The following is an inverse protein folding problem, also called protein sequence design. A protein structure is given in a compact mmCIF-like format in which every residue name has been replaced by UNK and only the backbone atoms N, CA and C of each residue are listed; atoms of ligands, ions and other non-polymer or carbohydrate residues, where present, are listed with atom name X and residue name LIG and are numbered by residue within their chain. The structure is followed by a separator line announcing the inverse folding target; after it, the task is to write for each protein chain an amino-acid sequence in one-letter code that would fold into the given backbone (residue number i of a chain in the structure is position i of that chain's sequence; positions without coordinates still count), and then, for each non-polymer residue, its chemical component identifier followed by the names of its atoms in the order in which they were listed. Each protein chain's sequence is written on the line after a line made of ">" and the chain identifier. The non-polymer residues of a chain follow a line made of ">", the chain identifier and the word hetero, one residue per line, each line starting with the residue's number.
data_IF_104116456413
#
_entry.id   IF_104116456413
#
_cell.length_a   1.000
_cell.length_b   1.000
_cell.length_c   1.000
_cell.angle_alpha   90.00
_cell.angle_beta   90.00
_cell.angle_gamma   90.00
#
_symmetry.space_group_name_H-M   'P 1'
#
loop_
_entity.id
_entity.type
_entity.pdbx_description
1 polymer ?
#
# COMPACT_ATOMS: atom_id res chain seq x y z
N UNK A 1 -5.36 4.85 -13.76
CA UNK A 1 -5.09 5.00 -12.56
C UNK A 1 -5.33 3.48 -11.74
N UNK A 2 -3.87 2.99 -11.35
CA UNK A 2 -4.29 1.70 -10.27
C UNK A 2 -5.22 1.74 -9.14
N UNK A 3 -6.17 0.64 -9.34
CA UNK A 3 -6.93 0.82 -7.76
C UNK A 3 -5.90 0.07 -6.62
N UNK A 4 -6.43 -0.56 -5.46
CA UNK A 4 -5.39 0.08 -4.50
C UNK A 4 -5.39 -2.02 -4.07
N UNK A 5 -6.04 -2.82 -4.66
CA UNK A 5 -5.77 -3.87 -4.79
C UNK A 5 -4.59 -3.99 -6.17
N UNK A 6 -4.90 -3.60 -7.25
CA UNK A 6 -3.79 -3.69 -8.49
C UNK A 6 -2.02 -2.96 -7.66
N UNK A 7 -2.30 -2.43 -6.91
CA UNK A 7 -1.30 -1.61 -5.96
C UNK A 7 -0.13 -2.51 -5.07
N UNK A 8 -1.27 -3.08 -4.16
CA UNK A 8 -1.12 -4.57 -3.34
C UNK A 8 -0.47 -5.49 -4.13
N UNK A 9 -1.18 -5.84 -5.08
CA UNK A 9 -0.22 -6.73 -5.66
C UNK A 9 1.15 -6.43 -6.83
N UNK A 10 1.17 -5.59 -7.01
CA UNK A 10 2.49 -4.64 -7.28
C UNK A 10 3.76 -4.76 -5.94
N UNK A 11 3.00 -4.27 -5.19
CA UNK A 11 3.72 -4.47 -3.89
C UNK A 11 4.41 -5.76 -3.47
N UNK A 12 3.59 -7.06 -3.60
CA UNK A 12 3.59 -8.14 -2.74
C UNK A 12 4.51 -8.72 -3.73
N UNK A 13 4.42 -8.69 -4.80
CA UNK A 13 5.40 -9.43 -5.99
C UNK A 13 6.58 -8.33 -6.00
N UNK A 14 6.56 -7.41 -5.65
CA UNK A 14 8.02 -6.31 -5.35
C UNK A 14 8.47 -7.34 -4.04
N UNK A 15 7.70 -6.90 -3.02
CA UNK A 15 8.28 -8.08 -1.69
C UNK A 15 8.67 -9.03 -1.89
N UNK A 16 8.18 -10.10 -3.13
CA UNK A 16 8.24 -11.84 -3.01
C UNK A 16 9.69 -11.51 -3.82
N UNK A 17 9.99 -10.75 -4.81
CA UNK A 17 11.28 -10.93 -5.86
C UNK A 17 12.71 -10.47 -5.15
N UNK A 18 12.49 -9.11 -4.16
CA UNK A 18 13.45 -8.73 -3.90
C UNK A 18 13.72 -8.86 -2.02
N UNK A 19 12.70 -8.82 -1.96
CA UNK A 19 13.05 -9.01 -0.27
C UNK A 19 12.62 -10.67 0.25
N UNK A 20 12.53 -11.49 -0.22
CA UNK A 20 12.26 -12.52 -0.17
C UNK A 20 10.73 -13.05 0.28
N UNK A 21 9.94 -11.95 0.37
CA UNK A 21 8.70 -11.67 1.08
C UNK A 21 7.78 -12.97 0.65
N UNK A 22 6.58 -13.54 1.30
CA UNK A 22 5.97 -14.74 1.45
C UNK A 22 5.13 -14.73 -0.02
N UNK A 23 5.15 -15.87 -0.53
CA UNK A 23 4.16 -16.30 -1.57
C UNK A 23 2.59 -15.94 -1.29
N UNK A 24 2.01 -15.20 -2.38
CA UNK A 24 1.12 -14.11 -2.47
C UNK A 24 0.02 -15.64 -1.88
N UNK A 25 -1.03 -15.16 -1.41
CA UNK A 25 -2.41 -16.38 -1.19
C UNK A 25 -3.24 -15.63 -1.79
N UNK A 26 -4.51 -16.10 -2.33
CA UNK A 26 -5.40 -15.51 -2.50
C UNK A 26 -6.37 -14.71 -1.15
N UNK A 27 -6.02 -15.24 -0.32
CA UNK A 27 -6.86 -14.37 1.10
C UNK A 27 -6.30 -13.45 1.43
N UNK A 28 -4.96 -12.98 0.77
CA UNK A 28 -4.34 -11.67 1.75
C UNK A 28 -4.75 -10.60 0.99
N UNK A 29 -5.79 -10.50 -0.14
CA UNK A 29 -6.57 -9.79 -0.96
C UNK A 29 -7.54 -9.45 -0.66
N UNK A 30 -8.23 -8.46 -0.31
CA UNK A 30 -9.97 -7.60 -0.90
C UNK A 30 -10.41 -7.98 -1.65
N UNK A 31 -10.59 -8.44 -2.52
CA UNK A 31 -11.61 -9.20 -3.58
C UNK A 31 -13.15 -9.68 -3.25
N UNK A 32 -13.55 -8.91 -4.40
CA UNK A 32 -15.33 -8.43 -4.23
C UNK A 32 -15.89 -10.22 -3.85
N UNK A 33 -15.14 -11.40 -4.57
CA UNK A 33 -16.18 -12.00 -4.38
C UNK A 33 -15.21 -13.00 -2.98
N UNK A 34 -14.41 -12.68 -1.77
CA UNK A 34 -13.76 -12.71 -0.97
C UNK A 34 -15.01 -13.97 0.12
N UNK A 35 -15.85 -13.33 0.15
CA UNK A 35 -17.15 -14.20 0.76
C UNK A 35 -17.78 -15.40 -0.08
N UNK A 36 -17.41 -15.13 -1.45
CA UNK A 36 -18.20 -16.54 -2.28
C UNK A 36 -17.64 -17.94 -2.00
N UNK A 37 -18.43 -18.95 -2.11
CA UNK A 37 -17.89 -20.24 -1.75
C UNK A 37 -17.16 -20.71 -2.36
N UNK A 38 -17.54 -20.67 -3.97
CA UNK A 38 -16.42 -21.00 -4.95
C UNK A 38 -15.24 -20.39 -4.78
N UNK A 39 -14.05 -20.75 -4.62
CA UNK A 39 -12.80 -20.54 -4.85
C UNK A 39 -12.45 -20.90 -6.23
N UNK A 40 -12.68 -21.02 -7.59
CA UNK A 40 -12.65 -20.57 -9.14
C UNK A 40 -13.00 -19.11 -8.91
N UNK A 41 -14.13 -18.79 -8.31
CA UNK A 41 -14.23 -16.89 -9.16
C UNK A 41 -13.36 -16.56 -8.31
N UNK A 42 -12.94 -16.69 -7.08
CA UNK A 42 -12.14 -15.34 -6.24
C UNK A 42 -10.51 -15.30 -7.38
N UNK A 43 -10.18 -17.19 -7.92
CA UNK A 43 -8.89 -16.85 -8.96
C UNK A 43 -9.49 -16.38 -10.16
N UNK A 44 -10.91 -16.22 -10.60
CA UNK A 44 -10.76 -15.34 -11.74
C UNK A 44 -10.80 -13.99 -12.09
N UNK A 45 -11.15 -13.43 -10.59
CA UNK A 45 -11.09 -12.43 -9.66
C UNK A 45 -9.98 -11.66 -10.21
N UNK A 46 -9.11 -12.17 -9.18
CA UNK A 46 -7.74 -12.28 -8.93
C UNK A 46 -6.72 -12.51 -10.44
N UNK A 47 -7.00 -13.45 -11.17
CA UNK A 47 -6.36 -13.46 -12.76
C UNK A 47 -6.60 -12.18 -13.42
N UNK A 48 -7.96 -11.56 -12.71
CA UNK A 48 -8.14 -10.65 -14.03
C UNK A 48 -7.42 -9.43 -13.86
N UNK A 49 -6.93 -8.83 -12.63
CA UNK A 49 -6.19 -7.60 -12.03
C UNK A 49 -4.60 -8.17 -12.52
N UNK A 50 -4.24 -9.60 -12.40
CA UNK A 50 -2.90 -9.93 -13.46
C UNK A 50 -2.37 -9.38 -14.77
N UNK A 51 -3.96 -10.24 -15.03
CA UNK A 51 -3.65 -10.12 -16.59
C UNK A 51 -3.61 -8.51 -16.82
N UNK A 52 -4.35 -7.63 -16.25
CA UNK A 52 -4.80 -6.08 -16.47
C UNK A 52 -3.34 -5.68 -16.43
N UNK A 53 -2.84 -5.86 -15.28
CA UNK A 53 -1.35 -5.57 -14.63
C UNK A 53 0.10 -6.17 -16.14
N UNK A 54 0.11 -7.38 -15.93
CA UNK A 54 0.12 -7.86 -17.15
C UNK A 54 0.27 -6.97 -18.36
N UNK A 55 -0.86 -6.98 -19.24
CA UNK A 55 -1.14 -6.01 -20.65
C UNK A 55 -0.66 -4.22 -20.77
N UNK A 56 -1.00 -3.81 -18.99
CA UNK A 56 0.17 -2.80 -18.24
C UNK A 56 1.31 -2.39 -18.56
N UNK A 57 1.88 -4.00 -18.76
CA UNK A 57 3.50 -3.67 -18.55
C UNK A 57 4.30 -3.80 -17.14
N UNK A 58 3.61 -3.52 -16.12
CA UNK A 58 3.98 -4.08 -14.81
C UNK A 58 4.60 -5.02 -14.33
N UNK A 59 3.32 -5.97 -14.87
CA UNK A 59 4.10 -7.42 -14.12
C UNK A 59 4.33 -8.33 -15.55
N UNK A 60 5.25 -9.29 -15.58
CA UNK A 60 5.56 -10.47 -16.48
C UNK A 60 5.56 -11.60 -16.04
N UNK A 61 4.77 -12.66 -16.85
CA UNK A 61 4.56 -13.98 -16.55
C UNK A 61 4.25 -14.65 -17.55
N UNK A 62 4.56 -16.01 -17.79
CA UNK A 62 4.00 -17.28 -18.42
C UNK A 62 3.06 -17.22 -18.51
N UNK A 63 2.24 -17.61 -19.56
CA UNK A 63 0.84 -18.53 -19.32
C UNK A 63 0.63 -19.57 -18.84
N UNK A 64 1.93 -20.50 -18.48
CA UNK A 64 1.84 -21.84 -17.77
C UNK A 64 1.48 -21.61 -16.63
N UNK A 65 1.83 -20.40 -15.50
CA UNK A 65 1.49 -19.95 -14.44
C UNK A 65 -0.22 -20.21 -14.20
N UNK A 66 -0.80 -20.43 -15.43
CA UNK A 66 -2.17 -20.06 -15.25
C UNK A 66 -2.91 -21.64 -15.47
N UNK A 67 -3.84 -21.91 -14.58
CA UNK A 67 -4.26 -23.54 -14.70
C UNK A 67 -5.54 -23.21 -15.22
N UNK A 68 -6.30 -23.69 -16.36
CA UNK A 68 -7.37 -22.91 -17.14
C UNK A 68 -8.21 -24.39 -16.98
N UNK A 69 -9.49 -24.00 -17.38
CA UNK A 69 -10.31 -25.23 -17.26
C UNK A 69 -12.05 -24.97 -17.11
N UNK A 70 -12.31 -26.02 -17.08
CA UNK A 70 -14.11 -25.97 -17.31
C UNK A 70 -14.60 -24.38 -18.50
N UNK A 71 -16.14 -24.25 -17.92
CA UNK A 71 -16.47 -23.24 -18.46
C UNK A 71 -15.89 -21.60 -18.56
N UNK A 72 -16.12 -20.51 -19.12
CA UNK A 72 -15.32 -19.32 -19.03
C UNK A 72 -16.74 -18.59 -17.86
N UNK A 73 -15.86 -17.83 -17.17
CA UNK A 73 -17.00 -17.15 -16.14
C UNK A 73 -17.35 -15.37 -16.52
N UNK A 74 -18.43 -15.36 -16.85
CA UNK A 74 -19.04 -14.38 -18.04
C UNK A 74 -18.50 -13.25 -17.26
N UNK A 75 -18.40 -12.90 -16.02
CA UNK A 75 -18.22 -11.40 -14.93
C UNK A 75 -16.51 -11.09 -15.53
N UNK A 76 -15.62 -12.24 -15.13
CA UNK A 76 -14.39 -12.15 -15.78
C UNK A 76 -13.55 -12.36 -16.81
N UNK A 77 -14.52 -12.79 -17.85
CA UNK A 77 -14.44 -13.05 -19.26
C UNK A 77 -12.94 -14.61 -19.19
N UNK A 78 -12.44 -15.07 -18.28
CA UNK A 78 -11.56 -16.13 -18.21
C UNK A 78 -11.95 -17.49 -17.89
N UNK A 79 -11.33 -18.19 -17.23
CA UNK A 79 -11.44 -19.87 -17.00
C UNK A 79 -10.29 -20.06 -16.06
N UNK A 80 -9.81 -19.33 -15.40
CA UNK A 80 -8.49 -19.84 -14.68
C UNK A 80 -9.18 -20.80 -13.27
N UNK A 81 -9.04 -21.52 -13.12
CA UNK A 81 -8.82 -22.47 -11.75
C UNK A 81 -7.87 -22.39 -10.33
N UNK A 82 -6.73 -21.76 -10.86
CA UNK A 82 -5.86 -21.48 -10.19
C UNK A 82 -4.29 -20.94 -10.74
N UNK A 83 -4.01 -19.98 -9.92
CA UNK A 83 -2.72 -19.14 -10.60
C UNK A 83 -1.28 -19.65 -9.40
N UNK A 84 -0.09 -20.01 -10.38
CA UNK A 84 0.85 -20.46 -9.62
C UNK A 84 1.72 -18.85 -8.95
N UNK A 85 0.99 -18.15 -8.08
CA UNK A 85 2.15 -17.09 -7.70
C UNK A 85 3.50 -17.11 -7.31
N UNK A 86 4.24 -17.56 -7.65
CA UNK A 86 5.78 -18.13 -7.76
C UNK A 86 6.70 -17.74 -9.24
N UNK A 87 5.69 -17.72 -10.24
CA UNK A 87 6.02 -17.42 -11.26
C UNK A 87 5.47 -15.91 -11.90
N UNK A 88 4.98 -15.19 -10.87
CA UNK A 88 4.74 -13.46 -11.32
C UNK A 88 5.72 -13.12 -10.96
N UNK A 89 6.79 -12.02 -12.11
CA UNK A 89 7.46 -11.50 -12.07
C UNK A 89 7.15 -10.00 -12.27
N UNK A 90 7.67 -9.11 -11.42
CA UNK A 90 7.29 -7.77 -11.68
C UNK A 90 8.80 -7.17 -12.42
N UNK A 91 7.84 -6.30 -13.86
CA UNK A 91 8.55 -5.81 -14.87
C UNK A 91 9.32 -4.34 -14.62
N UNK A 92 10.23 -3.93 -15.41
CA UNK A 92 10.56 -2.41 -14.94
C UNK A 92 9.87 -1.45 -15.09
N UNK A 93 8.53 -1.11 -15.16
CA UNK A 93 7.52 0.04 -15.64
C UNK A 93 7.05 -0.40 -13.88
N UNK A 94 6.90 -1.57 -13.57
CA UNK A 94 5.86 -2.13 -12.00
C UNK A 94 7.02 -1.50 -11.03
N UNK A 95 8.05 -2.26 -11.09
CA UNK A 95 9.80 -1.58 -10.54
C UNK A 95 9.45 -0.16 -10.17
N UNK A 96 9.66 0.42 -11.23
CA UNK A 96 9.46 2.10 -11.15
C UNK A 96 8.19 2.65 -10.66
N UNK A 97 7.41 2.22 -10.56
CA UNK A 97 5.73 2.42 -10.02
C UNK A 97 6.33 2.22 -8.57
N UNK A 98 5.96 1.63 -8.03
CA UNK A 98 6.36 0.76 -6.45
C UNK A 98 7.56 1.78 -5.70
N UNK A 99 8.22 1.93 -6.49
CA UNK A 99 9.86 2.89 -6.15
C UNK A 99 9.23 4.63 -5.58
N UNK A 100 8.66 5.20 -7.04
CA UNK A 100 7.93 6.13 -6.96
C UNK A 100 6.72 6.42 -5.73
N UNK A 101 5.82 5.59 -5.83
CA UNK A 101 4.89 5.69 -4.68
C UNK A 101 5.65 5.25 -3.50
N UNK A 102 6.51 4.51 -2.60
CA UNK A 102 7.51 4.56 -1.93
C UNK A 102 7.83 6.13 -1.28
N UNK A 103 8.67 6.35 -2.61
CA UNK A 103 9.22 7.81 -2.64
C UNK A 103 8.52 8.93 -1.88
N UNK A 104 7.18 8.81 -2.09
CA UNK A 104 5.92 9.66 -2.12
C UNK A 104 5.14 9.32 -0.81
N UNK A 105 5.28 8.16 -0.52
CA UNK A 105 5.02 7.95 1.30
C UNK A 105 6.14 8.17 2.00
N UNK A 106 7.31 8.47 1.81
CA UNK A 106 8.10 9.04 2.75
C UNK A 106 8.26 10.38 2.76
N UNK A 107 7.55 10.95 1.65
CA UNK A 107 7.99 12.52 1.65
C UNK A 107 7.20 12.76 2.55
N UNK A 108 5.79 12.48 2.29
CA UNK A 108 4.39 12.82 3.21
C UNK A 108 4.41 12.41 4.58
N UNK A 109 5.31 11.33 4.79
CA UNK A 109 5.68 11.04 5.69
C UNK A 109 5.93 11.96 6.91
N UNK A 110 7.61 12.30 5.92
CA UNK A 110 8.68 13.28 6.33
C UNK A 110 8.10 14.80 6.62
N UNK A 111 6.77 14.95 6.06
CA UNK A 111 6.40 16.41 5.90
C UNK A 111 5.73 16.43 7.28
N UNK A 112 4.24 15.28 7.27
CA UNK A 112 3.55 15.50 8.08
C UNK A 112 4.27 15.30 9.82
N UNK A 113 5.78 14.52 9.84
CA UNK A 113 6.76 14.32 11.06
C UNK A 113 6.95 16.00 11.20
N UNK A 114 7.39 16.54 10.02
CA UNK A 114 8.21 18.12 10.37
C UNK A 114 7.05 19.02 10.75
N UNK A 115 5.41 18.81 10.55
CA UNK A 115 4.40 19.38 10.78
C UNK A 115 3.87 19.50 12.09
N UNK A 116 4.34 18.15 12.68
CA UNK A 116 3.76 17.96 13.68
C UNK A 116 5.04 18.22 15.10
N UNK A 117 6.27 18.30 14.22
CA UNK A 117 7.22 18.76 14.92
C UNK A 117 7.46 20.05 15.44
N UNK A 118 6.53 20.72 14.30
CA UNK A 118 6.99 22.39 14.38
C UNK A 118 5.77 22.52 15.34
N UNK A 119 4.93 22.03 15.52
CA UNK A 119 3.33 22.11 16.31
C UNK A 119 3.89 21.81 17.57
N UNK A 120 4.53 21.12 18.15
CA UNK A 120 4.76 20.74 19.37
C UNK A 120 6.01 21.44 19.77
N UNK A 121 6.81 21.87 19.20
CA UNK A 121 8.07 22.99 19.55
C UNK A 121 6.81 24.21 19.71
N UNK A 122 6.20 24.97 19.04
CA UNK A 122 5.28 25.89 18.68
C UNK A 122 4.61 25.90 20.22
N UNK A 123 3.94 24.89 20.52
CA UNK A 123 3.47 24.90 22.18
C UNK A 123 4.34 24.65 23.63
N UNK A 124 5.31 23.82 23.08
CA UNK A 124 6.54 24.12 24.04
C UNK A 124 6.94 25.39 24.38
N UNK A 125 7.27 26.35 23.32
CA UNK A 125 7.58 27.61 23.45
C UNK A 125 6.41 28.33 23.89
N UNK A 126 5.47 28.42 23.26
CA UNK A 126 4.38 29.12 23.55
C UNK A 126 3.72 28.95 25.36
N UNK A 127 4.23 27.84 25.76
CA UNK A 127 4.04 27.27 27.48
C UNK A 127 5.06 28.16 28.14
N UNK A 128 6.28 27.98 27.78
CA UNK A 128 7.67 28.61 28.20
C UNK A 128 7.59 29.82 28.43
N UNK A 129 7.29 30.96 27.26
CA UNK A 129 7.06 32.02 27.32
C UNK A 129 5.70 32.21 28.26
N UNK A 130 4.84 31.74 28.33
CA UNK A 130 3.72 31.96 29.21
C UNK A 130 4.07 31.78 30.62
N UNK A 131 4.87 30.60 30.81
CA UNK A 131 5.58 30.80 32.11
C UNK A 131 6.74 31.30 32.81
N UNK A 132 7.44 31.89 31.58
CA UNK A 132 8.56 33.13 32.25
C UNK A 132 7.66 34.53 32.81
N UNK A 133 7.09 34.37 31.73
CA UNK A 133 6.44 35.62 31.63
C UNK A 133 5.03 35.81 33.04
N UNK A 134 4.57 34.85 33.70
CA UNK A 134 3.77 34.23 34.49
C UNK A 134 4.81 34.83 35.75
N UNK A 135 6.14 33.93 35.63
CA UNK A 135 7.25 34.75 37.10
C UNK A 135 7.26 35.71 36.96
N UNK A 136 7.67 36.60 36.11
CA UNK A 136 7.89 37.80 36.01
C UNK A 136 7.03 38.87 36.89
N UNK A 137 5.45 38.49 36.28
CA UNK A 137 4.76 38.96 36.70
C UNK A 137 4.32 38.97 38.74
N UNK A 138 4.48 37.23 38.66
CA UNK A 138 4.61 37.04 39.66
C UNK A 138 5.48 38.05 40.96
N UNK A 139 6.57 38.27 40.31
CA UNK A 139 7.55 38.90 41.32
C UNK A 139 7.56 40.28 41.16
N UNK A 140 6.87 41.30 40.40
CA UNK A 140 6.71 41.94 40.33
C UNK A 140 5.72 42.86 41.16
N UNK A 141 4.74 42.06 41.37
CA UNK A 141 3.54 42.20 42.24
C UNK A 141 3.86 41.53 43.81
N UNK A 142 4.65 41.03 44.08
CA UNK A 142 5.42 40.31 45.01
C UNK A 142 6.25 41.40 45.93
N UNK A 143 6.82 42.44 45.10
CA UNK A 143 7.51 43.35 45.42
C UNK A 143 7.03 44.73 45.48
N UNK A 144 5.28 44.84 45.41
CA UNK A 144 4.59 45.71 45.80
C UNK A 144 3.94 46.03 46.98
N UNK A 145 4.25 44.59 47.80
CA UNK A 145 3.23 44.07 49.10
C UNK A 145 4.40 44.82 50.17
#
# INVERSE_FOLDING_TARGET
>A
MLNDIEKQILNDVFEMQFNHGPILKLNDYDLLEKSNPDHKVKWNEFTSYILKLRSMGYLKFDDNILTTGGRQNQKYRNNVLNVRTEGLEIDKEGIAFVVKERETLKDKVVEGLRNTGRSFFTQLRDGLIGFVVGLIVAWLTGLIS
#
